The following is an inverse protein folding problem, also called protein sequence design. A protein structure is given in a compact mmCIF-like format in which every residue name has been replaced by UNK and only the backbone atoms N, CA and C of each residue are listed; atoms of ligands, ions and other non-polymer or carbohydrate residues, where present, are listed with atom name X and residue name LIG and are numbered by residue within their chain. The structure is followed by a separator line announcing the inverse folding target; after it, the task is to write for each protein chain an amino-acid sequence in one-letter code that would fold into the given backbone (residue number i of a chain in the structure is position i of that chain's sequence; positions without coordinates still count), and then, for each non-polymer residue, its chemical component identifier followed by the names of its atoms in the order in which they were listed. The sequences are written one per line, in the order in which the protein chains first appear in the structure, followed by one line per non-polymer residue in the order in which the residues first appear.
data_IF_435273581149
#
_entry.id   IF_435273581149
#
_cell.length_a   1.000
_cell.length_b   1.000
_cell.length_c   1.000
_cell.angle_alpha   90.00
_cell.angle_beta   90.00
_cell.angle_gamma   90.00
#
_symmetry.space_group_name_H-M   'P 1'
#
loop_
_entity.id
_entity.type
_entity.pdbx_description
1 polymer ?
#
# COMPACT_ATOMS: atom_id res chain seq x y z
N UNK A 1 -42.03 8.65 -36.41
CA UNK A 1 -41.51 7.06 -35.46
C UNK A 1 -40.01 7.83 -35.88
N UNK A 2 -39.79 8.54 -34.67
CA UNK A 2 -38.55 9.03 -34.66
C UNK A 2 -37.76 8.53 -33.26
N UNK A 3 -36.40 8.06 -33.34
CA UNK A 3 -35.66 7.42 -32.19
C UNK A 3 -35.50 8.69 -31.26
N UNK A 4 -36.02 8.26 -29.76
CA UNK A 4 -35.45 8.64 -29.00
C UNK A 4 -34.16 8.78 -28.57
N UNK A 5 -32.82 9.42 -29.09
CA UNK A 5 -31.57 9.30 -28.49
C UNK A 5 -31.09 9.53 -27.40
N UNK A 6 -30.79 8.69 -26.75
CA UNK A 6 -30.21 8.98 -25.14
C UNK A 6 -29.41 10.28 -25.19
N UNK A 7 -29.73 10.95 -24.27
CA UNK A 7 -28.32 11.76 -24.17
C UNK A 7 -28.41 11.46 -22.63
N UNK A 8 -26.80 10.81 -22.61
CA UNK A 8 -25.79 11.03 -21.57
C UNK A 8 -25.71 11.94 -21.15
N UNK A 9 -25.93 12.95 -20.53
CA UNK A 9 -25.69 14.03 -20.23
C UNK A 9 -24.51 13.89 -19.31
N UNK A 10 -23.56 13.88 -20.18
CA UNK A 10 -22.18 14.69 -19.33
C UNK A 10 -22.05 16.19 -19.06
N UNK A 11 -22.87 16.13 -17.53
CA UNK A 11 -22.78 17.00 -16.91
C UNK A 11 -22.07 17.27 -16.24
N UNK A 12 -21.13 18.49 -16.87
CA UNK A 12 -19.86 18.70 -15.99
C UNK A 12 -19.76 18.35 -14.99
N UNK A 13 -18.04 18.37 -14.71
CA UNK A 13 -17.39 18.19 -13.70
C UNK A 13 -17.00 19.70 -13.35
N UNK A 14 -18.39 20.46 -12.60
CA UNK A 14 -17.90 21.23 -11.47
C UNK A 14 -17.17 21.06 -10.55
N UNK A 15 -16.42 22.03 -10.07
CA UNK A 15 -15.40 21.59 -9.05
C UNK A 15 -16.06 21.43 -7.48
N UNK A 16 -16.68 19.85 -7.87
CA UNK A 16 -16.61 19.12 -6.34
C UNK A 16 -15.96 18.71 -6.09
N UNK A 17 -15.69 19.72 -4.71
CA UNK A 17 -14.22 19.59 -3.92
C UNK A 17 -14.94 18.08 -2.97
N UNK A 18 -14.12 17.08 -3.62
CA UNK A 18 -13.90 16.21 -2.68
C UNK A 18 -12.99 16.30 -1.58
N UNK A 19 -13.70 15.22 -0.50
CA UNK A 19 -12.44 15.36 0.37
C UNK A 19 -11.78 14.03 1.12
N UNK A 20 -10.75 13.77 1.43
CA UNK A 20 -10.15 12.12 1.37
C UNK A 20 -9.90 11.72 3.25
N UNK A 21 -10.20 11.06 3.66
CA UNK A 21 -9.82 10.59 4.74
C UNK A 21 -8.39 9.96 4.71
N UNK A 22 -7.36 10.78 5.44
CA UNK A 22 -6.10 10.35 5.47
C UNK A 22 -6.12 9.38 6.88
N UNK A 23 -7.04 8.86 7.47
CA UNK A 23 -6.76 8.70 8.73
C UNK A 23 -6.64 7.22 8.72
N UNK A 24 -6.63 6.30 9.67
CA UNK A 24 -6.31 4.91 9.74
C UNK A 24 -7.85 3.96 10.44
N UNK A 25 -8.81 4.85 10.56
CA UNK A 25 -10.28 4.64 11.36
C UNK A 25 -11.05 5.31 10.33
N UNK A 26 -12.33 4.83 10.48
CA UNK A 26 -13.61 5.76 9.82
C UNK A 26 -13.71 7.11 10.13
N UNK A 27 -14.25 7.93 9.56
CA UNK A 27 -14.71 9.82 9.38
C UNK A 27 -15.96 9.37 9.70
N UNK A 28 -16.43 9.98 10.79
CA UNK A 28 -17.81 10.11 11.01
C UNK A 28 -18.67 11.41 10.59
N UNK A 29 -19.23 11.87 9.70
CA UNK A 29 -19.34 13.25 9.62
C UNK A 29 -20.76 13.81 9.84
N UNK A 30 -20.93 15.12 9.72
CA UNK A 30 -22.33 16.04 10.90
C UNK A 30 -23.29 15.38 10.37
N UNK A 31 -23.84 14.53 9.23
CA UNK A 31 -24.69 14.02 9.30
C UNK A 31 -24.90 12.38 10.02
N UNK A 32 -24.33 11.96 9.75
CA UNK A 32 -24.00 10.62 10.42
C UNK A 32 -23.27 9.79 9.95
N UNK A 33 -23.19 10.26 8.50
CA UNK A 33 -22.29 9.20 7.38
C UNK A 33 -21.11 8.78 7.65
N UNK A 34 -20.15 7.76 7.46
CA UNK A 34 -19.28 7.47 7.29
C UNK A 34 -18.35 7.46 6.10
N UNK A 35 -17.34 8.15 6.41
CA UNK A 35 -15.75 8.11 5.43
C UNK A 35 -14.98 6.56 6.00
N UNK A 36 -14.49 5.98 5.15
CA UNK A 36 -13.91 4.50 5.50
C UNK A 36 -12.15 5.20 5.20
N UNK A 37 -11.47 4.61 6.10
CA UNK A 37 -9.84 4.97 5.87
C UNK A 37 -9.52 5.16 4.24
N UNK A 38 -8.61 6.22 4.08
CA UNK A 38 -8.42 6.18 2.88
C UNK A 38 -9.62 6.11 1.51
N UNK A 39 -10.59 6.68 1.95
CA UNK A 39 -11.52 7.01 1.25
C UNK A 39 -12.41 8.35 0.66
N UNK A 40 -13.05 8.71 -0.14
CA UNK A 40 -13.04 9.93 -0.38
C UNK A 40 -14.25 9.86 -0.29
N UNK A 41 -14.75 11.51 0.14
CA UNK A 41 -16.37 11.98 0.58
C UNK A 41 -17.31 11.76 -0.59
N UNK A 42 -18.45 11.21 -0.97
CA UNK A 42 -19.02 11.48 -1.96
C UNK A 42 -19.48 13.13 -1.80
N UNK A 43 -20.26 13.05 -3.05
CA UNK A 43 -20.67 14.94 -3.44
C UNK A 43 -21.30 15.19 -2.43
N UNK A 44 -22.41 14.46 -1.95
CA UNK A 44 -23.10 14.83 -1.02
C UNK A 44 -22.70 14.47 0.42
N UNK A 45 -21.71 14.09 0.37
CA UNK A 45 -21.11 13.94 1.91
C UNK A 45 -19.83 15.49 1.98
N UNK A 46 -19.19 15.56 1.16
CA UNK A 46 -18.37 17.00 1.02
C UNK A 46 -18.88 17.79 1.50
N UNK A 47 -20.23 18.14 1.49
CA UNK A 47 -21.36 19.19 2.21
C UNK A 47 -20.77 19.54 4.02
N UNK A 48 -20.39 18.38 4.40
CA UNK A 48 -19.98 18.13 5.50
C UNK A 48 -18.95 18.11 5.88
N UNK A 49 -17.74 17.58 5.48
CA UNK A 49 -16.44 17.78 5.39
C UNK A 49 -16.44 19.42 5.40
N UNK A 50 -16.43 20.07 4.77
CA UNK A 50 -16.26 21.33 5.13
C UNK A 50 -16.41 22.32 6.04
N UNK A 51 -15.52 22.90 6.71
CA UNK A 51 -15.54 23.71 7.93
C UNK A 51 -15.68 22.58 9.23
N UNK A 52 -15.67 21.13 9.33
CA UNK A 52 -16.04 20.39 9.71
C UNK A 52 -14.51 19.86 10.98
N UNK A 53 -14.79 19.52 12.28
CA UNK A 53 -13.94 19.35 13.29
C UNK A 53 -12.60 17.92 12.02
N UNK A 54 -13.09 17.47 12.00
CA UNK A 54 -12.43 16.92 11.14
C UNK A 54 -11.43 17.61 9.82
N UNK A 55 -11.37 18.08 9.24
CA UNK A 55 -11.01 19.14 8.00
C UNK A 55 -9.99 19.86 9.28
N UNK A 56 -10.42 20.46 10.01
CA UNK A 56 -9.49 21.75 11.25
C UNK A 56 -8.50 20.68 11.73
N UNK A 57 -8.29 19.68 11.81
CA UNK A 57 -7.53 18.56 12.34
C UNK A 57 -6.52 17.54 11.19
N UNK A 58 -6.96 18.24 10.01
CA UNK A 58 -6.10 17.71 8.74
C UNK A 58 -6.68 15.99 8.67
N UNK A 59 -7.53 15.71 9.25
CA UNK A 59 -8.07 14.01 9.06
C UNK A 59 -8.47 13.77 7.72
N UNK A 60 -9.47 14.90 7.64
CA UNK A 60 -10.51 15.00 5.83
C UNK A 60 -9.48 15.81 5.40
N UNK A 61 -8.88 15.80 3.92
CA UNK A 61 -7.97 16.64 3.29
C UNK A 61 -8.42 16.80 2.18
N UNK A 62 -8.84 17.75 1.58
CA UNK A 62 -9.60 18.25 0.04
C UNK A 62 -8.55 17.77 -0.84
N UNK A 63 -9.63 17.35 -1.93
CA UNK A 63 -8.91 16.98 -2.99
C UNK A 63 -8.70 15.18 -3.09
N UNK A 64 -8.45 14.49 -4.58
CA UNK A 64 -8.36 13.33 -4.43
C UNK A 64 -7.34 12.79 -3.77
N UNK A 65 -7.12 11.14 -3.11
CA UNK A 65 -5.99 10.83 -2.85
C UNK A 65 -5.17 10.53 -4.05
N UNK A 66 -3.83 10.98 -4.22
CA UNK A 66 -2.76 10.89 -4.87
C UNK A 66 -2.26 9.42 -4.96
N UNK A 67 -2.67 8.21 -5.51
CA UNK A 67 -2.50 6.75 -5.64
C UNK A 67 -1.08 7.37 -6.84
N UNK A 68 -0.19 7.48 -5.78
CA UNK A 68 1.43 7.45 -7.07
C UNK A 68 1.09 5.98 -7.57
N UNK A 69 1.36 5.87 -8.74
CA UNK A 69 1.56 5.25 -9.68
C UNK A 69 3.10 3.99 -9.61
N UNK A 70 3.68 4.12 -8.56
CA UNK A 70 4.89 3.65 -8.06
C UNK A 70 4.33 2.42 -7.67
N UNK A 71 3.49 1.74 -7.23
CA UNK A 71 2.96 0.27 -6.65
C UNK A 71 3.66 -0.75 -7.77
N UNK A 72 4.11 -0.70 -9.33
CA UNK A 72 4.68 -1.51 -9.88
C UNK A 72 6.39 -1.38 -9.98
N UNK A 73 6.84 -0.40 -9.82
CA UNK A 73 8.30 -0.27 -8.92
C UNK A 73 8.28 -0.69 -8.18
N UNK A 74 7.88 -0.04 -6.96
CA UNK A 74 8.00 -0.98 -5.53
C UNK A 74 7.55 -2.49 -5.84
N UNK A 75 6.40 -2.66 -6.71
CA UNK A 75 6.57 -4.15 -6.54
C UNK A 75 7.67 -5.02 -7.21
N UNK A 76 8.75 -4.27 -8.22
CA UNK A 76 9.14 -4.81 -8.64
C UNK A 76 10.97 -4.49 -8.00
N UNK A 77 10.93 -3.41 -7.00
CA UNK A 77 11.96 -3.60 -6.34
C UNK A 77 12.02 -4.41 -5.15
N UNK A 78 11.09 -4.76 -4.72
CA UNK A 78 10.67 -5.85 -3.63
C UNK A 78 10.90 -7.25 -3.96
N UNK A 79 10.64 -7.45 -5.56
CA UNK A 79 10.80 -8.86 -6.40
C UNK A 79 12.35 -9.15 -6.68
N UNK A 80 13.02 -7.68 -6.89
CA UNK A 80 14.58 -8.27 -6.73
C UNK A 80 15.20 -8.34 -5.44
N UNK A 81 14.64 -7.55 -4.58
CA UNK A 81 15.53 -7.74 -3.45
C UNK A 81 15.09 -9.27 -2.96
N UNK A 82 13.96 -10.23 -2.99
CA UNK A 82 13.29 -11.63 -2.77
C UNK A 82 14.44 -11.97 -3.16
N UNK A 83 14.83 -12.10 -5.02
CA UNK A 83 15.44 -13.17 -5.36
C UNK A 83 17.07 -12.71 -5.08
N UNK A 84 17.26 -11.81 -4.76
CA UNK A 84 18.85 -11.48 -3.89
C UNK A 84 19.46 -11.91 -2.94
N UNK A 85 18.15 -11.74 -2.07
CA UNK A 85 17.90 -12.63 -0.63
C UNK A 85 17.89 -14.54 -0.91
N UNK A 86 17.11 -14.73 -1.70
CA UNK A 86 17.14 -16.35 -1.93
C UNK A 86 18.14 -16.48 -2.37
N UNK A 87 19.26 -15.96 -3.32
CA UNK A 87 20.41 -16.21 -4.03
C UNK A 87 21.64 -16.05 -3.23
N UNK A 88 21.58 -15.25 -1.90
CA UNK A 88 22.58 -15.64 -0.59
C UNK A 88 22.23 -16.53 0.46
N UNK A 89 20.69 -16.88 0.52
CA UNK A 89 20.62 -18.11 1.56
C UNK A 89 21.01 -19.36 0.99
N UNK A 90 21.16 -19.42 -0.39
CA UNK A 90 21.53 -20.72 -1.54
C UNK A 90 22.85 -20.41 -1.15
N UNK A 91 23.87 -19.83 -1.22
CA UNK A 91 25.34 -19.55 -0.98
C UNK A 91 25.63 -19.74 0.33
N UNK A 92 25.19 -19.13 1.17
CA UNK A 92 25.13 -19.64 2.57
C UNK A 92 25.37 -20.51 3.20
N UNK A 93 24.34 -21.59 2.30
CA UNK A 93 23.70 -22.87 2.55
C UNK A 93 25.02 -23.36 2.20
N UNK A 94 25.51 -23.37 0.90
CA UNK A 94 26.43 -24.32 0.11
C UNK A 94 27.79 -23.96 0.79
N UNK A 95 28.39 -22.86 1.70
CA UNK A 95 29.38 -22.62 2.38
C UNK A 95 29.57 -23.44 3.96
N UNK A 96 27.98 -23.42 4.14
CA UNK A 96 27.61 -23.85 5.42
C UNK A 96 27.99 -25.35 5.41
N UNK A 97 28.15 -25.95 4.25
CA UNK A 97 27.29 -27.42 3.91
C UNK A 97 29.41 -27.81 3.78
N UNK A 98 29.91 -27.09 3.28
CA UNK A 98 31.25 -27.03 2.96
C UNK A 98 31.91 -27.10 4.00
N UNK A 99 32.07 -26.08 4.75
CA UNK A 99 32.55 -25.91 6.49
C UNK A 99 32.49 -26.95 7.18
N UNK A 100 31.09 -28.04 7.20
CA UNK A 100 30.71 -28.91 7.84
C UNK A 100 31.39 -30.26 7.45
N UNK A 101 31.68 -30.41 6.21
CA UNK A 101 32.51 -31.79 6.08
C UNK A 101 34.00 -31.23 6.13
N UNK A 102 34.13 -30.06 6.32
CA UNK A 102 35.91 -29.92 6.44
C UNK A 102 35.92 -30.38 8.10
N UNK A 103 35.21 -29.39 8.65
CA UNK A 103 35.01 -29.98 9.99
C UNK A 103 35.05 -31.36 10.45
N UNK A 104 34.46 -32.40 9.78
CA UNK A 104 34.34 -33.73 9.89
C UNK A 104 35.71 -34.07 9.65
N UNK A 105 36.03 -33.64 8.47
CA UNK A 105 37.42 -34.37 7.88
C UNK A 105 38.71 -33.90 8.91
N UNK A 106 38.76 -32.43 9.67
CA UNK A 106 39.79 -32.44 10.66
C UNK A 106 39.51 -32.94 11.63
N UNK A 107 38.49 -33.29 12.04
CA UNK A 107 38.14 -33.91 13.37
C UNK A 107 38.81 -35.56 13.06
N UNK A 108 38.48 -35.99 12.15
CA UNK A 108 39.13 -37.31 12.16
C UNK A 108 40.94 -37.68 12.05
N UNK A 109 41.38 -36.02 11.89
CA UNK A 109 42.99 -35.93 11.78
C UNK A 109 43.31 -35.78 13.20
N UNK A 110 42.32 -35.53 14.37
CA UNK A 110 42.89 -35.10 15.78
C UNK A 110 42.85 -36.86 16.47
N UNK A 111 44.55 -36.81 16.72
CA UNK A 111 44.79 -38.48 17.73
C UNK A 111 44.28 -38.19 18.53
N UNK A 112 43.47 -39.38 19.34
CA UNK A 112 42.88 -39.65 20.42
C UNK A 112 43.64 -39.01 21.40
N UNK A 113 43.19 -38.61 22.77
CA UNK A 113 43.67 -38.10 23.53
C UNK A 113 44.21 -39.31 24.40
N UNK A 114 45.47 -39.88 25.12
CA UNK A 114 45.95 -40.24 25.80
C UNK A 114 45.39 -39.75 27.29
#
# INVERSE_FOLDING_TARGET
MARKQGKTEEAASADLVVWTNISKNPVILGDGSTVGAGEQTTPEQAEFADGSFWEEHGVLVSGAPVLMDDGADQIAALTAEVETLRTQLATAGSEKDALLAEVEELKKQIPPKE
#
